data_IF_290674464410
#
_entry.id   IF_290674464410
#
_cell.length_a   1.000
_cell.length_b   1.000
_cell.length_c   1.000
_cell.angle_alpha   90.00
_cell.angle_beta   90.00
_cell.angle_gamma   90.00
#
_symmetry.space_group_name_H-M   'P 1'
#
loop_
_entity.id
_entity.type
_entity.pdbx_description
1 polymer ?
#
# COMPACT_ATOMS: atom_id res chain seq x y z
N UNK A 1 15.81 14.40 18.80
CA UNK A 1 15.32 13.03 19.01
C UNK A 1 17.39 12.31 19.26
N UNK A 2 17.92 12.66 18.19
CA UNK A 2 19.35 12.30 18.39
C UNK A 2 20.35 12.88 19.34
N UNK A 3 19.93 14.57 19.03
CA UNK A 3 20.86 15.35 19.51
C UNK A 3 20.40 15.04 21.24
N UNK A 4 19.07 14.61 21.61
CA UNK A 4 18.76 14.66 23.32
C UNK A 4 19.31 13.43 23.79
N UNK A 5 20.12 12.59 22.75
CA UNK A 5 20.46 11.21 23.53
C UNK A 5 19.09 10.20 23.33
N UNK A 6 18.21 10.08 22.72
CA UNK A 6 17.31 9.30 22.40
C UNK A 6 17.33 8.78 21.03
N UNK A 7 17.47 7.05 21.64
CA UNK A 7 17.71 6.60 20.07
C UNK A 7 16.46 6.60 19.47
N UNK A 8 16.70 6.76 18.19
CA UNK A 8 15.29 6.13 17.03
C UNK A 8 15.01 4.60 17.21
N UNK A 9 13.78 4.56 17.56
CA UNK A 9 13.01 3.27 17.21
C UNK A 9 12.25 2.88 15.96
N UNK A 10 11.77 1.48 15.89
CA UNK A 10 10.78 1.09 14.60
C UNK A 10 9.79 1.99 14.05
N UNK A 11 9.34 2.71 15.31
CA UNK A 11 8.35 3.32 15.35
C UNK A 11 8.54 5.24 14.73
N UNK A 12 9.54 5.29 15.05
CA UNK A 12 10.55 6.44 14.54
C UNK A 12 10.91 6.75 13.17
N UNK A 13 11.48 5.92 12.91
CA UNK A 13 11.59 5.06 11.28
C UNK A 13 10.14 5.38 10.70
N UNK A 14 9.13 4.76 10.66
CA UNK A 14 7.86 4.65 10.10
C UNK A 14 7.56 6.44 10.01
N UNK A 15 7.48 6.90 11.25
CA UNK A 15 7.09 8.74 10.89
C UNK A 15 7.73 9.02 9.86
N UNK A 16 9.12 8.78 10.09
CA UNK A 16 10.09 9.83 9.13
C UNK A 16 10.04 8.89 7.66
N UNK A 17 9.83 8.18 7.57
CA UNK A 17 9.60 7.40 6.14
C UNK A 17 8.45 7.68 5.70
N UNK A 18 7.64 7.66 6.04
CA UNK A 18 5.92 8.63 5.64
C UNK A 18 5.79 10.14 5.83
N UNK A 19 6.99 10.98 5.89
CA UNK A 19 7.05 11.93 5.85
C UNK A 19 8.09 12.26 4.86
N UNK A 20 8.80 11.66 4.59
CA UNK A 20 9.32 11.20 3.22
C UNK A 20 8.75 11.34 1.87
N UNK A 21 7.87 9.79 2.34
CA UNK A 21 6.67 9.83 1.47
C UNK A 21 5.79 10.79 0.96
N UNK A 22 5.30 11.62 1.81
CA UNK A 22 4.62 12.81 1.54
C UNK A 22 5.25 13.92 0.96
N UNK A 23 6.83 13.92 1.61
CA UNK A 23 7.01 15.43 0.87
C UNK A 23 8.20 14.75 -0.98
N UNK A 24 8.32 13.39 -0.89
CA UNK A 24 8.52 13.30 -2.02
C UNK A 24 10.30 12.98 -2.47
N UNK A 25 10.65 12.81 -0.86
CA UNK A 25 12.15 12.69 -0.65
C UNK A 25 12.79 11.26 -0.90
N UNK A 26 12.81 11.18 -2.15
CA UNK A 26 13.15 9.58 -2.23
C UNK A 26 14.53 9.57 -1.83
N UNK A 27 15.29 9.94 -1.99
CA UNK A 27 17.16 9.73 -1.66
C UNK A 27 16.79 9.92 -0.30
N UNK A 28 16.16 10.62 0.48
CA UNK A 28 16.42 10.84 1.91
C UNK A 28 15.75 9.50 2.31
N UNK A 29 14.37 8.88 1.55
CA UNK A 29 13.75 7.81 2.25
C UNK A 29 14.65 6.35 2.43
N UNK A 30 15.30 6.66 1.42
CA UNK A 30 16.11 5.44 1.36
C UNK A 30 17.57 5.74 2.06
N UNK A 31 17.92 6.57 2.50
CA UNK A 31 19.25 6.75 2.83
C UNK A 31 18.74 6.35 4.67
N UNK A 32 17.41 6.77 5.07
CA UNK A 32 17.11 6.71 6.30
C UNK A 32 16.45 4.79 6.20
N UNK A 33 15.92 4.07 5.34
CA UNK A 33 15.37 2.65 5.24
C UNK A 33 16.93 2.19 5.62
N UNK A 34 17.81 2.41 5.08
CA UNK A 34 19.41 2.02 5.32
C UNK A 34 19.91 1.77 6.47
N UNK A 35 19.50 2.84 6.76
CA UNK A 35 20.45 3.43 7.76
C UNK A 35 19.90 2.56 9.53
N UNK A 36 18.71 2.23 8.90
CA UNK A 36 18.04 1.46 10.26
C UNK A 36 18.54 0.10 11.11
N UNK A 37 19.36 -0.65 10.34
CA UNK A 37 19.82 -1.52 10.83
C UNK A 37 21.56 -1.69 10.72
N UNK A 38 22.06 -0.43 10.00
CA UNK A 38 23.33 -0.48 10.04
C UNK A 38 23.80 0.19 10.88
N UNK A 39 23.00 1.45 11.10
CA UNK A 39 23.52 2.62 11.88
C UNK A 39 22.82 2.36 13.47
N UNK A 40 21.31 1.91 13.25
CA UNK A 40 20.25 2.36 14.46
C UNK A 40 20.19 0.78 15.05
N UNK A 41 20.52 -0.04 14.71
CA UNK A 41 20.52 -1.44 14.99
C UNK A 41 18.73 -1.61 15.04
N UNK A 42 18.03 -1.02 14.07
CA UNK A 42 16.49 -1.23 13.96
C UNK A 42 16.44 -2.25 12.95
N UNK A 43 15.60 -3.52 13.16
CA UNK A 43 15.15 -4.33 11.82
C UNK A 43 14.04 -4.02 11.03
N UNK A 44 14.17 -3.99 9.82
CA UNK A 44 13.10 -3.64 9.20
C UNK A 44 11.94 -5.16 9.62
N UNK A 45 10.37 -4.21 9.28
CA UNK A 45 9.26 -5.23 9.23
C UNK A 45 8.36 -4.74 7.85
N UNK A 46 7.25 -5.28 8.14
CA UNK A 46 6.09 -4.56 6.68
C UNK A 46 5.67 -3.64 7.06
N UNK A 47 5.83 -2.55 8.33
CA UNK A 47 4.98 -1.29 8.07
C UNK A 47 6.40 -0.61 7.42
N UNK A 48 8.11 -0.68 7.63
CA UNK A 48 8.74 0.19 7.01
C UNK A 48 8.81 0.04 5.28
N UNK A 49 8.65 -1.55 5.26
CA UNK A 49 8.86 -1.83 3.63
C UNK A 49 7.39 -1.07 2.64
N UNK A 50 6.09 -0.87 3.73
CA UNK A 50 5.03 -0.32 3.28
C UNK A 50 5.15 1.38 2.69
N UNK A 51 5.78 1.64 3.64
CA UNK A 51 6.34 3.30 3.69
C UNK A 51 6.94 3.50 2.73
N UNK A 52 7.95 2.69 1.83
CA UNK A 52 9.19 2.66 1.11
C UNK A 52 8.27 2.19 -0.12
N UNK A 53 7.11 1.63 -0.41
CA UNK A 53 6.34 1.30 -1.31
C UNK A 53 5.46 2.68 -1.97
N UNK A 54 4.92 3.25 -0.69
CA UNK A 54 4.40 4.56 -0.53
C UNK A 54 5.10 5.34 -1.14
N UNK A 55 6.31 5.37 -0.91
CA UNK A 55 7.08 6.78 -1.05
C UNK A 55 7.54 6.34 -2.89
N UNK A 56 7.42 5.56 -3.05
CA UNK A 56 7.69 5.21 -4.69
C UNK A 56 6.61 5.22 -5.59
N UNK A 57 5.80 4.54 -5.19
CA UNK A 57 4.26 5.01 -5.52
C UNK A 57 4.01 6.80 -6.04
N UNK A 58 4.45 7.01 -4.48
CA UNK A 58 3.79 8.51 -4.55
C UNK A 58 4.91 9.25 -5.64
N UNK A 59 5.83 8.93 -5.89
CA UNK A 59 6.87 9.70 -6.74
C UNK A 59 6.54 9.27 -7.98
N UNK A 60 5.84 8.71 -8.60
CA UNK A 60 5.31 8.09 -9.97
C UNK A 60 6.47 6.72 -10.04
N UNK A 61 7.61 6.14 -9.37
CA UNK A 61 8.42 5.15 -9.97
C UNK A 61 7.93 4.11 -9.65
N UNK A 62 6.47 3.42 -9.79
CA UNK A 62 6.13 2.53 -10.09
C UNK A 62 7.12 0.93 -10.24
N UNK A 63 8.03 1.32 -11.31
CA UNK A 63 8.77 -0.13 -11.85
C UNK A 63 9.93 -0.30 -11.13
N UNK A 64 10.19 0.59 -9.65
CA UNK A 64 10.96 1.07 -8.67
C UNK A 64 10.36 0.33 -7.67
N UNK A 65 8.75 0.39 -7.81
CA UNK A 65 8.18 -0.26 -6.10
C UNK A 65 8.05 -1.18 -6.27
N UNK A 66 7.56 -1.84 -7.78
CA UNK A 66 7.63 -3.54 -8.09
C UNK A 66 8.77 -4.50 -7.62
N UNK A 67 10.48 -3.65 -7.92
CA UNK A 67 11.43 -3.98 -7.62
C UNK A 67 11.55 -4.61 -6.48
N UNK A 68 11.12 -3.46 -6.14
CA UNK A 68 11.18 -3.07 -4.00
C UNK A 68 10.60 -4.05 -3.39
N UNK A 69 9.42 -4.29 -3.92
CA UNK A 69 8.53 -5.92 -3.23
C UNK A 69 9.14 -6.90 -3.48
N UNK A 70 9.79 -7.60 -4.71
CA UNK A 70 10.47 -8.40 -4.95
C UNK A 70 11.53 -8.69 -3.94
N UNK A 71 12.18 -7.59 -3.78
CA UNK A 71 13.68 -7.74 -2.62
C UNK A 71 13.07 -7.83 -1.13
N UNK A 72 11.53 -7.98 -1.00
CA UNK A 72 11.21 -8.26 0.55
C UNK A 72 11.42 -9.35 1.23
N UNK A 73 11.80 -9.48 2.24
CA UNK A 73 12.00 -10.94 2.83
C UNK A 73 11.02 -11.70 3.48
N UNK A 74 10.09 -11.23 2.87
CA UNK A 74 8.45 -11.66 3.03
C UNK A 74 7.54 -11.60 2.27
N UNK A 75 6.38 -12.47 2.16
CA UNK A 75 5.77 -11.59 0.98
C UNK A 75 4.46 -10.55 1.50
N UNK A 76 4.09 -9.72 0.62
CA UNK A 76 4.07 -8.77 0.83
C UNK A 76 2.32 -8.52 0.92
N UNK A 77 1.93 -7.68 2.11
CA UNK A 77 0.36 -7.96 2.60
C UNK A 77 -0.62 -7.20 1.83
N UNK A 78 -1.58 -7.13 1.48
CA UNK A 78 -2.62 -6.47 0.38
C UNK A 78 -2.73 -4.95 0.76
N UNK A 79 -2.07 -4.36 1.60
CA UNK A 79 -2.21 -2.88 2.13
C UNK A 79 -1.16 -2.80 0.91
N UNK A 80 0.11 -3.27 0.64
CA UNK A 80 1.49 -3.09 -0.45
C UNK A 80 0.90 -3.13 -1.35
N UNK A 81 0.25 -4.14 -1.75
CA UNK A 81 0.07 -4.46 -2.82
C UNK A 81 -1.04 -3.89 -3.49
N UNK A 82 -2.37 -3.40 -2.44
CA UNK A 82 -3.08 -2.57 -3.09
C UNK A 82 -2.46 -0.88 -3.28
N UNK A 83 -1.73 -0.46 -2.59
CA UNK A 83 -0.58 0.73 -2.64
C UNK A 83 -0.08 0.67 -3.97
N UNK A 84 0.45 -0.40 -4.64
CA UNK A 84 0.94 -0.43 -5.68
C UNK A 84 0.32 -0.22 -6.95
N UNK A 85 -0.89 -1.24 -6.80
CA UNK A 85 -2.03 -1.47 -7.32
C UNK A 85 -2.77 -0.08 -7.92
N UNK A 86 -2.58 0.87 -6.82
CA UNK A 86 -3.30 2.08 -6.76
C UNK A 86 -2.24 2.78 -8.03
N UNK A 87 -1.20 2.80 -7.82
CA UNK A 87 0.06 3.70 -8.17
C UNK A 87 -0.24 3.74 -9.59
N UNK A 88 -0.19 2.31 -10.48
CA UNK A 88 0.10 1.82 -11.73
C UNK A 88 -1.07 2.17 -12.32
N UNK A 89 -2.68 2.11 -11.33
CA UNK A 89 -3.54 3.22 -12.10
C UNK A 89 -3.26 4.58 -12.55
N UNK A 90 -2.75 5.07 -11.66
CA UNK A 90 -2.32 6.82 -11.22
C UNK A 90 -1.74 7.30 -12.78
N UNK A 91 -0.74 6.26 -13.15
CA UNK A 91 0.75 6.37 -13.45
C UNK A 91 0.44 5.38 -14.94
N UNK A 92 -0.85 4.83 -15.42
CA UNK A 92 -0.89 3.98 -16.86
C UNK A 92 -0.32 3.07 -16.90
N UNK A 93 -0.08 1.97 -16.42
CA UNK A 93 1.58 1.21 -15.98
C UNK A 93 0.67 -0.14 -15.82
N UNK A 94 0.36 -0.75 -17.25
CA UNK A 94 -0.39 -2.11 -17.20
C UNK A 94 -0.03 -2.95 -16.63
N UNK A 95 1.71 -3.36 -17.35
CA UNK A 95 1.94 -4.50 -17.18
C UNK A 95 2.05 -4.62 -15.50
N UNK A 96 2.58 -3.85 -15.18
CA UNK A 96 2.61 -3.97 -13.42
C UNK A 96 1.60 -4.18 -12.92
N UNK A 97 0.30 -3.71 -13.22
CA UNK A 97 -0.81 -3.58 -12.82
C UNK A 97 -1.53 -5.03 -12.99
N UNK A 98 -0.99 -5.82 -14.05
CA UNK A 98 -1.87 -7.15 -14.42
C UNK A 98 -1.25 -7.95 -13.14
N UNK A 99 0.35 -8.11 -13.03
CA UNK A 99 1.27 -8.56 -12.49
C UNK A 99 1.09 -8.81 -10.96
N UNK A 100 0.95 -7.46 -10.12
CA UNK A 100 0.02 -6.81 -9.04
C UNK A 100 -1.46 -7.54 -8.75
N UNK A 101 -1.90 -7.74 -9.77
CA UNK A 101 -3.37 -7.94 -9.27
C UNK A 101 -2.81 -9.58 -9.66
N UNK A 102 -2.05 -10.59 -10.18
CA UNK A 102 -2.44 -11.80 -10.10
C UNK A 102 -1.72 -11.91 -8.55
N UNK A 103 -0.97 -11.28 -7.98
CA UNK A 103 -0.64 -12.01 -6.92
C UNK A 103 -1.66 -11.64 -5.80
N UNK A 104 -1.95 -10.60 -6.44
CA UNK A 104 -3.59 -10.49 -4.81
C UNK A 104 -4.51 -11.43 -5.14
N UNK A 105 -4.75 -11.85 -6.41
CA UNK A 105 -5.59 -12.93 -6.45
C UNK A 105 -4.91 -14.17 -5.91
N UNK A 106 -3.56 -14.44 -5.63
CA UNK A 106 -3.64 -15.10 -5.02
C UNK A 106 -3.48 -15.52 -3.84
N UNK A 107 -3.54 -14.26 -3.02
CA UNK A 107 -3.72 -14.27 -1.32
C UNK A 107 -4.89 -13.75 -1.10
N UNK A 108 -6.25 -13.40 -1.82
CA UNK A 108 -7.42 -12.92 -1.55
C UNK A 108 -8.56 -13.48 -2.42
N UNK A 109 -9.23 -13.97 -1.74
CA UNK A 109 -10.48 -14.28 -3.06
C UNK A 109 -11.69 -13.05 -2.85
N UNK A 110 -11.60 -12.37 -2.17
CA UNK A 110 -12.18 -10.91 -2.08
C UNK A 110 -11.61 -9.60 -3.05
N UNK A 111 -11.95 -9.87 -4.55
CA UNK A 111 -11.68 -8.56 -5.59
C UNK A 111 -11.89 -7.26 -4.79
N UNK A 112 -12.94 -6.76 -4.88
CA UNK A 112 -14.15 -5.90 -4.54
C UNK A 112 -12.78 -4.34 -4.88
N UNK A 113 -11.71 -4.19 -4.12
CA UNK A 113 -11.67 -2.82 -4.64
C UNK A 113 -9.79 -2.82 -5.51
N UNK A 114 -9.60 -3.96 -5.42
CA UNK A 114 -8.28 -4.35 -6.41
C UNK A 114 -8.92 -4.37 -7.77
N UNK A 115 -10.04 -5.28 -8.04
CA UNK A 115 -10.16 -5.24 -9.54
C UNK A 115 -10.92 -3.65 -10.20
N UNK A 116 -11.40 -2.97 -9.00
CA UNK A 116 -11.94 -1.91 -9.52
C UNK A 116 -10.82 -0.71 -10.09
N UNK A 117 -9.68 -1.21 -9.35
CA UNK A 117 -8.53 -0.35 -9.85
C UNK A 117 -8.17 -0.70 -11.07
N UNK A 118 -7.88 -2.25 -11.31
CA UNK A 118 -7.34 -2.82 -13.09
C UNK A 118 -8.26 -1.86 -13.88
N UNK A 119 -9.71 -2.37 -13.19
CA UNK A 119 -10.78 -1.56 -14.23
C UNK A 119 -10.06 -0.15 -14.84
N UNK A 120 -10.13 0.64 -13.64
CA UNK A 120 -9.33 1.71 -13.97
C UNK A 120 -8.13 2.08 -15.20
N UNK A 121 -7.29 1.13 -14.82
CA UNK A 121 -6.10 0.95 -15.78
C UNK A 121 -6.67 0.69 -16.98
N UNK A 122 -7.61 -0.21 -16.91
CA UNK A 122 -8.00 -0.43 -18.60
C UNK A 122 -8.88 0.62 -19.34
N UNK A 123 -9.80 1.42 -18.42
CA UNK A 123 -10.40 2.60 -18.83
C UNK A 123 -9.57 3.43 -19.30
N UNK A 124 -8.67 3.87 -18.79
CA UNK A 124 -7.35 4.93 -18.98
C UNK A 124 -6.88 4.69 -20.79
N UNK A 125 -6.44 3.17 -20.69
CA UNK A 125 -6.19 2.51 -22.30
C UNK A 125 -7.24 2.43 -22.97
N UNK A 126 -8.40 2.93 -22.87
CA UNK A 126 -9.53 2.37 -24.08
C UNK A 126 -10.17 1.41 -24.28
N UNK A 127 -9.37 0.14 -22.98
CA UNK A 127 -9.99 -1.09 -23.11
C UNK A 127 -11.47 -1.77 -22.72
N UNK A 128 -12.23 -1.18 -23.53
CA UNK A 128 -13.18 -1.21 -22.59
C UNK A 128 -14.35 -2.58 -22.64
N UNK A 129 -13.57 -3.65 -23.39
CA UNK A 129 -14.00 -4.74 -23.05
C UNK A 129 -13.62 -5.01 -22.25
N UNK A 130 -12.28 -4.87 -21.64
CA UNK A 130 -11.57 -5.69 -20.14
C UNK A 130 -12.59 -4.34 -19.36
N UNK A 131 -12.67 -4.14 -19.04
CA UNK A 131 -13.21 -2.75 -18.06
C UNK A 131 -14.68 -3.99 -17.75
N UNK A 132 -15.46 -3.79 -19.11
CA UNK A 132 -16.51 -4.31 -18.41
C UNK A 132 -16.69 -6.17 -17.88
N UNK A 133 -15.54 -6.81 -18.67
CA UNK A 133 -14.80 -8.12 -17.89
C UNK A 133 -14.86 -8.59 -16.11
N UNK A 134 -13.98 -7.02 -15.98
CA UNK A 134 -14.05 -6.97 -14.47
C UNK A 134 -15.11 -6.60 -13.53
N UNK A 135 -15.95 -5.60 -14.39
CA UNK A 135 -17.00 -4.90 -13.80
C UNK A 135 -18.06 -5.91 -13.53
N UNK A 136 -18.47 -6.75 -14.04
CA UNK A 136 -18.87 -7.87 -14.56
C UNK A 136 -18.82 -9.34 -13.16
N UNK A 137 -17.47 -9.61 -13.27
CA UNK A 137 -17.13 -10.24 -12.45
C UNK A 137 -16.77 -9.80 -10.91
N UNK A 138 -16.54 -8.23 -10.70
CA UNK A 138 -16.66 -7.87 -9.30
C UNK A 138 -18.26 -7.97 -8.82
N UNK A 139 -19.41 -7.31 -10.12
CA UNK A 139 -20.95 -7.79 -9.50
C UNK A 139 -21.51 -8.65 -8.84
N UNK A 140 -20.69 -9.99 -9.67
CA UNK A 140 -21.18 -11.16 -9.62
C UNK A 140 -20.64 -12.09 -8.11
N UNK A 141 -18.95 -11.38 -7.42
CA UNK A 141 -18.32 -11.87 -6.51
C UNK A 141 -19.03 -10.96 -5.18
N UNK A 142 -19.54 -9.73 -5.29
CA UNK A 142 -19.51 -8.90 -4.66
C UNK A 142 -21.37 -9.10 -3.89
N UNK A 143 -21.95 -9.76 -4.77
CA UNK A 143 -23.49 -10.20 -4.17
C UNK A 143 -23.47 -11.20 -3.67
N UNK A 144 -22.32 -11.88 -2.97
CA UNK A 144 -22.00 -13.28 -2.14
C UNK A 144 -21.60 -13.36 -1.32
N UNK A 145 -20.47 -11.69 -0.83
CA UNK A 145 -19.38 -11.54 -0.07
C UNK A 145 -19.66 -10.18 0.74
N UNK A 146 -20.65 -9.20 0.53
CA UNK A 146 -20.61 -8.15 1.08
C UNK A 146 -21.33 -8.64 2.75
N UNK A 147 -20.60 -8.56 3.81
CA UNK A 147 -21.12 -8.12 4.78
C UNK A 147 -21.30 -6.50 5.35
N UNK A 148 -22.69 -6.12 5.50
CA UNK A 148 -22.95 -4.23 5.60
C UNK A 148 -21.88 -4.21 6.32
N UNK A 149 -21.03 -2.47 5.94
CA UNK A 149 -20.30 -1.82 6.47
C UNK A 149 -20.84 -1.13 7.80
N UNK A 150 -20.12 -1.63 8.69
CA UNK A 150 -20.69 -1.16 10.00
C UNK A 150 -19.24 0.03 10.45
N UNK A 151 -19.99 1.19 10.40
CA UNK A 151 -18.98 2.05 11.69
C UNK A 151 -19.38 2.63 13.07
N UNK A 152 -18.87 1.53 14.10
CA UNK A 152 -19.46 2.10 15.21
C UNK A 152 -18.60 2.62 16.05
N UNK A 153 -18.87 3.86 16.39
CA UNK A 153 -18.24 4.76 16.85
C UNK A 153 -18.47 4.52 18.73
N UNK A 154 -18.05 3.80 19.45
CA UNK A 154 -18.60 3.61 21.01
C UNK A 154 -18.08 4.80 22.04
N UNK A 155 -18.41 5.80 21.71
CA UNK A 155 -18.62 7.04 22.54
C UNK A 155 -18.93 6.25 24.10
N UNK A 156 -18.10 6.12 24.91
CA UNK A 156 -18.11 5.69 26.31
C UNK A 156 -18.71 7.33 26.68
N UNK A 157 -19.37 7.24 27.49
CA UNK A 157 -20.03 8.76 27.85
C UNK A 157 -20.23 8.14 29.55
N UNK A 158 -19.31 8.28 29.98
CA UNK A 158 -19.46 7.86 31.52
C UNK A 158 -20.05 9.15 32.05
N UNK A 159 -21.45 8.76 32.26
CA UNK A 159 -22.24 9.42 33.09
C UNK A 159 -22.01 9.66 34.67
N UNK A 160 -21.46 10.34 35.05
CA UNK A 160 -21.22 10.62 36.60
C UNK A 160 -22.52 11.24 37.42
N UNK A 161 -23.02 10.47 37.70
CA UNK A 161 -24.47 10.82 38.64
C UNK A 161 -23.74 11.45 40.02
N UNK A 162 -23.95 12.37 40.23
CA UNK A 162 -23.44 13.65 41.64
C UNK A 162 -24.31 12.42 42.52
#
# INVERSE_FOLDING_TARGET
MCEEGVLPDSTTFIVVLSACSHAGLVDEGIHIFNSMESEHNVPRDTKHYGCMVDLFSRAGLVRRAYEFISMMPFEPNLEILGALLSACSINNELEIGELVLNKIDMVCSYKGGAGVLLSNIYANQNLWHEVDTIRRKIRTEAIVRKPPGHSLIAAEVSSMTF
#
